data_IF_662340459643
#
_entry.id   IF_662340459643
#
_cell.length_a   1.000
_cell.length_b   1.000
_cell.length_c   1.000
_cell.angle_alpha   90.00
_cell.angle_beta   90.00
_cell.angle_gamma   90.00
#
_symmetry.space_group_name_H-M   'P 1'
#
loop_
_entity.id
_entity.type
_entity.pdbx_description
1 polymer ?
#
# COMPACT_ATOMS: atom_id res chain seq x y z
N UNK A 1 1.95 27.19 17.75
CA UNK A 1 2.29 26.06 18.16
C UNK A 1 0.92 24.67 18.16
N UNK A 2 0.08 24.53 18.82
CA UNK A 2 -1.24 24.34 19.02
C UNK A 2 -2.01 24.05 18.22
N UNK A 3 -1.84 24.87 17.06
CA UNK A 3 -3.10 25.61 15.89
C UNK A 3 -2.72 24.91 14.74
N UNK A 4 -0.93 24.54 14.85
CA UNK A 4 -0.28 23.47 13.35
C UNK A 4 -0.66 22.26 13.52
N UNK A 5 -0.51 21.24 14.90
CA UNK A 5 -1.08 20.60 15.18
C UNK A 5 -2.33 19.99 14.56
N UNK A 6 -3.44 20.75 15.52
CA UNK A 6 -5.10 21.04 15.29
C UNK A 6 -4.86 20.66 14.19
N UNK A 7 -4.96 21.42 13.31
CA UNK A 7 -4.48 21.36 11.87
C UNK A 7 -4.43 20.25 10.90
N UNK A 8 -3.18 19.87 11.64
CA UNK A 8 -3.06 18.49 10.86
C UNK A 8 -3.29 17.44 11.39
N UNK A 9 -4.08 17.32 12.30
CA UNK A 9 -4.95 16.48 13.07
C UNK A 9 -6.33 16.38 12.45
N UNK A 10 -6.69 17.73 11.97
CA UNK A 10 -7.97 18.10 11.80
C UNK A 10 -8.30 17.30 9.73
N UNK A 11 -6.80 17.65 9.36
CA UNK A 11 -6.83 17.13 7.89
C UNK A 11 -6.48 15.92 8.17
N UNK A 12 -5.89 14.70 9.10
CA UNK A 12 -6.11 14.01 8.75
C UNK A 12 -7.31 13.15 9.53
N UNK A 13 -8.25 13.20 10.12
CA UNK A 13 -9.43 13.13 10.36
C UNK A 13 -10.20 13.01 8.96
N UNK A 14 -10.09 14.18 8.26
CA UNK A 14 -10.86 14.29 6.97
C UNK A 14 -10.51 13.63 5.43
N UNK A 15 -9.14 13.19 5.59
CA UNK A 15 -8.74 12.11 4.72
C UNK A 15 -9.51 10.93 4.98
N UNK A 16 -9.08 10.71 6.83
CA UNK A 16 -9.78 9.11 6.93
C UNK A 16 -10.93 9.06 6.93
N UNK A 17 -11.84 10.41 7.27
CA UNK A 17 -13.56 10.05 6.60
C UNK A 17 -13.80 10.11 5.18
N UNK A 18 -13.03 10.59 4.60
CA UNK A 18 -13.62 10.88 2.92
C UNK A 18 -13.05 9.61 2.51
N UNK A 19 -11.97 8.59 3.24
CA UNK A 19 -11.65 7.48 2.59
C UNK A 19 -12.44 6.17 2.79
N UNK A 20 -13.74 6.38 4.29
CA UNK A 20 -14.32 5.67 4.90
C UNK A 20 -16.13 5.39 4.22
N UNK A 21 -15.88 6.93 3.45
CA UNK A 21 -17.80 7.36 3.37
C UNK A 21 -18.39 6.24 1.56
N UNK A 22 -17.82 5.71 1.42
CA UNK A 22 -17.95 5.02 0.19
C UNK A 22 -19.26 3.55 0.34
N UNK A 23 -20.42 3.38 -0.31
CA UNK A 23 -21.68 3.03 -0.05
C UNK A 23 -21.28 1.63 0.20
N UNK A 24 -22.06 1.07 1.22
CA UNK A 24 -22.14 -0.41 1.76
C UNK A 24 -22.89 -1.27 0.91
N UNK A 25 -23.49 -1.20 -0.16
CA UNK A 25 -24.06 -1.84 -1.14
C UNK A 25 -23.32 -2.46 -2.72
N UNK A 26 -22.46 -3.67 -2.19
CA UNK A 26 -21.87 -4.13 -3.38
C UNK A 26 -21.61 -4.89 -2.91
N UNK A 27 -21.99 -6.14 -2.04
CA UNK A 27 -21.56 -7.26 -1.25
C UNK A 27 -21.54 -8.58 -2.26
N UNK A 28 -22.51 -8.48 -3.11
CA UNK A 28 -23.47 -9.43 -3.78
C UNK A 28 -23.00 -10.54 -5.27
N UNK A 29 -21.84 -9.22 -5.81
CA UNK A 29 -21.95 -9.15 -7.44
C UNK A 29 -20.16 -9.69 -7.38
N UNK A 30 -19.23 -9.42 -6.24
CA UNK A 30 -17.69 -9.84 -6.49
C UNK A 30 -17.70 -11.31 -6.72
N UNK A 31 -18.55 -12.13 -5.68
CA UNK A 31 -18.56 -13.66 -5.73
C UNK A 31 -18.56 -14.41 -7.37
N UNK A 32 -19.46 -13.63 -8.00
CA UNK A 32 -19.51 -14.62 -9.35
C UNK A 32 -18.85 -14.42 -10.20
N UNK A 33 -17.64 -12.54 -9.95
CA UNK A 33 -17.15 -12.55 -10.93
C UNK A 33 -15.94 -13.61 -10.92
N UNK A 34 -15.42 -13.80 -9.48
CA UNK A 34 -14.06 -14.50 -9.37
C UNK A 34 -14.33 -16.13 -9.82
N UNK A 35 -15.56 -16.67 -8.94
CA UNK A 35 -15.72 -17.78 -9.87
C UNK A 35 -16.20 -18.32 -11.43
N UNK A 36 -16.38 -16.87 -12.37
CA UNK A 36 -16.20 -17.30 -13.72
C UNK A 36 -14.87 -16.99 -14.09
N UNK A 37 -14.09 -16.21 -13.40
CA UNK A 37 -12.50 -16.46 -13.69
C UNK A 37 -12.09 -17.36 -13.31
N UNK A 38 -12.22 -17.84 -12.41
CA UNK A 38 -11.80 -19.86 -12.07
C UNK A 38 -11.95 -20.72 -12.81
N UNK A 39 -13.51 -20.64 -13.28
CA UNK A 39 -13.88 -21.21 -14.36
C UNK A 39 -12.89 -21.28 -16.28
N UNK A 40 -13.06 -20.09 -16.68
CA UNK A 40 -12.09 -19.89 -17.42
C UNK A 40 -10.62 -19.88 -17.89
N UNK A 41 -9.54 -20.25 -16.52
CA UNK A 41 -8.66 -20.54 -16.35
C UNK A 41 -8.76 -22.22 -16.16
N UNK A 42 -9.44 -22.90 -15.30
CA UNK A 42 -9.73 -24.19 -15.08
C UNK A 42 -10.35 -24.43 -17.14
N UNK A 43 -10.90 -23.94 -17.49
CA UNK A 43 -11.66 -24.76 -18.96
C UNK A 43 -9.88 -24.41 -20.09
N UNK A 44 -9.03 -23.68 -19.81
CA UNK A 44 -7.93 -23.35 -20.91
C UNK A 44 -6.92 -24.64 -20.17
N UNK A 45 -7.00 -24.70 -19.37
CA UNK A 45 -6.02 -26.21 -18.84
C UNK A 45 -6.79 -27.53 -19.12
N UNK A 46 -7.72 -27.42 -19.33
CA UNK A 46 -7.90 -28.93 -19.62
C UNK A 46 -8.54 -29.14 -21.21
N UNK A 47 -7.82 -27.42 -22.15
CA UNK A 47 -8.03 -28.03 -23.66
C UNK A 47 -6.69 -28.30 -24.70
N UNK A 48 -5.30 -28.37 -23.47
CA UNK A 48 -4.31 -27.98 -24.20
C UNK A 48 -3.51 -29.73 -24.20
N UNK A 49 -4.57 -30.91 -23.77
CA UNK A 49 -4.36 -32.06 -23.52
C UNK A 49 -5.00 -32.79 -25.05
N UNK A 50 -5.58 -32.46 -25.73
CA UNK A 50 -6.46 -33.01 -26.79
C UNK A 50 -5.88 -32.39 -28.16
N UNK A 51 -4.90 -33.05 -29.01
CA UNK A 51 -4.60 -32.77 -30.21
C UNK A 51 -5.90 -33.11 -31.55
N UNK A 52 -5.85 -32.24 -32.41
CA UNK A 52 -6.48 -32.82 -33.47
C UNK A 52 -6.59 -31.73 -34.50
N UNK A 53 -6.09 -31.44 -35.91
CA UNK A 53 -5.54 -30.58 -36.71
C UNK A 53 -7.15 -29.79 -37.28
N UNK A 54 -6.70 -28.89 -37.43
CA UNK A 54 -7.86 -27.57 -38.58
C UNK A 54 -6.73 -26.58 -38.54
N UNK A 55 -6.94 -26.31 -39.97
CA UNK A 55 -6.26 -25.05 -40.90
C UNK A 55 -6.62 -24.23 -40.42
N UNK A 56 -5.84 -23.08 -40.63
CA UNK A 56 -5.53 -21.54 -41.07
C UNK A 56 -6.79 -20.64 -40.49
N UNK A 57 -6.20 -19.73 -39.55
CA UNK A 57 -6.67 -18.07 -39.13
C UNK A 57 -5.82 -17.47 -38.88
N UNK A 58 -5.37 -16.99 -39.67
CA UNK A 58 -3.91 -15.95 -38.86
C UNK A 58 -3.88 -15.10 -37.75
N UNK A 59 -3.11 -15.84 -36.87
CA UNK A 59 -3.42 -15.04 -35.77
C UNK A 59 -2.59 -13.45 -35.38
N UNK A 60 -3.31 -12.68 -35.19
CA UNK A 60 -3.41 -11.38 -34.73
C UNK A 60 -3.44 -11.37 -33.29
N UNK A 61 -3.45 -11.95 -32.46
CA UNK A 61 -3.58 -11.81 -31.31
C UNK A 61 -2.04 -10.35 -30.95
N UNK A 62 -3.20 -8.80 -31.22
CA UNK A 62 -1.85 -7.88 -30.68
C UNK A 62 -1.23 -7.98 -29.47
N UNK A 63 0.18 -7.98 -30.04
CA UNK A 63 1.50 -8.14 -29.30
C UNK A 63 1.17 -6.73 -28.62
N UNK A 64 1.16 -6.60 -27.31
CA UNK A 64 0.84 -5.40 -26.42
C UNK A 64 2.00 -4.47 -27.35
N UNK A 65 2.03 -2.74 -27.76
CA UNK A 65 2.94 -2.32 -28.32
C UNK A 65 4.36 -2.53 -28.00
N UNK A 66 5.36 -2.49 -28.57
CA UNK A 66 6.70 -2.35 -28.12
C UNK A 66 6.42 -0.92 -27.03
N UNK A 67 6.45 -1.27 -25.65
CA UNK A 67 6.78 -0.38 -24.59
C UNK A 67 8.06 0.38 -24.88
N UNK A 68 8.44 1.90 -25.50
CA UNK A 68 9.54 2.05 -25.56
C UNK A 68 10.39 2.15 -24.39
N UNK A 69 11.70 2.53 -24.45
CA UNK A 69 12.53 2.04 -23.03
C UNK A 69 11.96 2.72 -21.88
N UNK A 70 11.26 4.37 -21.64
CA UNK A 70 10.38 4.74 -20.90
C UNK A 70 9.57 4.01 -19.64
N UNK A 71 8.79 3.18 -21.20
CA UNK A 71 7.43 2.37 -20.81
C UNK A 71 8.11 0.79 -19.61
N UNK A 72 9.15 0.41 -20.34
CA UNK A 72 9.69 -0.46 -19.66
C UNK A 72 10.49 -0.63 -18.16
N UNK A 73 11.66 1.02 -18.50
CA UNK A 73 11.38 1.33 -16.88
C UNK A 73 10.48 1.55 -16.09
N UNK A 74 9.65 2.02 -16.20
CA UNK A 74 8.13 2.59 -15.30
C UNK A 74 7.56 1.41 -14.90
N UNK A 75 7.57 0.12 -15.60
CA UNK A 75 6.95 -1.15 -15.54
C UNK A 75 8.09 -1.89 -14.52
N UNK A 76 9.35 -1.60 -14.99
CA UNK A 76 10.15 -2.31 -13.72
C UNK A 76 10.36 -2.07 -12.84
N UNK A 77 10.23 -0.57 -12.71
CA UNK A 77 10.24 0.11 -11.46
C UNK A 77 9.29 0.00 -10.23
N UNK A 78 7.74 -0.12 -11.13
CA UNK A 78 6.74 -0.54 -10.20
C UNK A 78 7.02 -1.91 -9.49
N UNK A 79 7.48 -2.85 -10.30
CA UNK A 79 8.02 -3.88 -10.08
C UNK A 79 8.06 -4.12 -8.49
N UNK A 80 9.13 -3.23 -8.03
CA UNK A 80 9.88 -2.99 -6.81
C UNK A 80 9.18 -2.29 -5.85
N UNK A 81 7.82 -2.18 -5.69
CA UNK A 81 7.31 -1.73 -5.16
C UNK A 81 6.67 -2.77 -3.91
N UNK A 82 6.65 -4.07 -4.40
CA UNK A 82 6.35 -5.10 -3.26
C UNK A 82 7.43 -4.94 -2.07
N UNK A 83 8.70 -4.86 -2.52
CA UNK A 83 9.97 -4.73 -1.99
C UNK A 83 10.43 -3.45 -1.03
N UNK A 84 9.83 -2.32 -1.30
CA UNK A 84 9.52 -1.11 -0.89
C UNK A 84 9.02 -0.63 -0.02
N UNK A 85 7.80 -1.76 0.37
CA UNK A 85 6.49 -1.84 0.96
C UNK A 85 6.90 -2.14 2.47
N UNK A 86 8.05 -2.90 2.52
CA UNK A 86 8.62 -3.46 3.80
C UNK A 86 9.11 -2.97 4.49
N UNK A 87 9.93 -1.88 4.14
CA UNK A 87 10.68 -0.51 5.12
C UNK A 87 9.70 0.23 6.03
N UNK A 88 8.91 0.67 5.59
CA UNK A 88 8.12 1.13 6.32
C UNK A 88 6.93 0.37 6.86
N UNK A 89 6.64 -0.81 7.08
CA UNK A 89 6.07 -1.44 7.21
C UNK A 89 6.79 -2.13 8.93
N UNK A 90 8.24 -2.14 8.62
CA UNK A 90 9.03 -2.46 9.34
C UNK A 90 9.23 -1.42 10.54
N UNK A 91 9.57 -0.10 9.89
CA UNK A 91 10.47 0.77 10.89
C UNK A 91 8.84 1.32 11.59
N UNK A 92 8.47 1.83 11.04
CA UNK A 92 7.06 2.70 12.25
C UNK A 92 6.59 1.65 13.22
N UNK A 93 6.46 0.08 13.03
CA UNK A 93 6.19 -0.66 14.37
C UNK A 93 7.25 -0.51 15.43
N UNK A 94 8.35 -0.73 15.00
CA UNK A 94 9.33 -0.99 15.57
C UNK A 94 9.84 0.21 16.34
N UNK A 95 9.68 2.08 15.42
CA UNK A 95 10.27 3.00 16.51
C UNK A 95 8.68 3.23 17.47
N UNK A 96 7.51 2.96 17.12
CA UNK A 96 6.77 2.67 17.95
C UNK A 96 6.52 1.65 19.37
N UNK A 97 7.20 0.47 19.21
CA UNK A 97 7.67 -0.66 19.91
C UNK A 97 8.63 -0.12 21.01
N UNK A 98 9.57 0.13 20.47
CA UNK A 98 11.14 0.84 20.95
C UNK A 98 10.53 2.27 21.88
N UNK A 99 9.42 2.91 21.52
CA UNK A 99 9.35 3.90 22.59
C UNK A 99 8.41 3.91 23.36
N UNK A 100 7.55 2.36 23.18
CA UNK A 100 6.96 1.94 24.18
C UNK A 100 7.43 1.49 25.44
N UNK A 101 8.62 0.80 25.39
CA UNK A 101 9.62 -0.39 25.87
C UNK A 101 10.93 0.80 26.59
N UNK A 102 11.33 1.94 25.53
CA UNK A 102 13.05 1.93 25.94
C UNK A 102 12.49 3.74 26.64
N UNK A 103 11.33 4.06 27.01
CA UNK A 103 10.88 5.12 27.83
C UNK A 103 11.70 5.45 29.43
N UNK A 104 12.78 4.18 29.59
CA UNK A 104 13.53 4.44 30.47
C UNK A 104 14.74 4.31 30.46
N UNK A 105 15.13 4.51 29.31
CA UNK A 105 16.59 4.67 29.40
C UNK A 105 17.16 5.89 27.52
N UNK A 106 17.50 6.80 28.35
CA UNK A 106 17.85 7.78 27.52
C UNK A 106 18.49 7.98 26.35
N UNK A 107 19.16 6.66 25.90
CA UNK A 107 20.15 6.76 24.81
C UNK A 107 19.85 6.31 23.50
N UNK A 108 18.88 6.06 23.29
CA UNK A 108 18.16 5.51 21.94
C UNK A 108 17.67 6.35 20.91
N UNK A 109 17.37 7.92 21.91
CA UNK A 109 16.74 9.36 20.83
C UNK A 109 17.49 8.95 19.17
N UNK A 110 18.56 9.43 18.57
CA UNK A 110 18.98 9.52 17.68
C UNK A 110 18.90 8.13 16.62
N UNK A 111 18.94 7.18 17.26
CA UNK A 111 18.66 5.83 16.57
C UNK A 111 17.08 5.94 16.35
N UNK A 112 15.73 6.24 16.98
CA UNK A 112 14.83 6.10 16.55
C UNK A 112 14.36 6.91 15.62
N UNK A 113 15.16 8.20 15.65
CA UNK A 113 15.00 10.08 15.03
C UNK A 113 15.49 9.12 13.21
N UNK A 114 16.45 8.70 13.36
CA UNK A 114 17.10 8.15 11.86
C UNK A 114 16.10 6.92 11.69
N UNK A 115 15.66 6.32 12.21
CA UNK A 115 14.29 4.87 11.92
C UNK A 115 13.13 5.66 11.40
N UNK A 116 12.81 6.95 12.49
CA UNK A 116 11.43 7.56 11.32
C UNK A 116 11.49 8.19 10.21
N UNK A 117 12.67 8.99 10.14
CA UNK A 117 13.35 9.84 9.07
C UNK A 117 13.04 8.75 8.15
N UNK A 118 13.94 7.49 7.87
CA UNK A 118 14.25 6.92 6.52
C UNK A 118 12.47 5.87 6.69
N UNK A 119 11.98 5.76 7.41
CA UNK A 119 11.19 5.04 7.30
C UNK A 119 9.80 6.73 6.52
N UNK A 120 10.10 7.45 6.93
CA UNK A 120 9.42 8.75 5.93
C UNK A 120 10.01 8.92 4.59
N UNK A 121 11.28 8.32 4.24
CA UNK A 121 11.91 8.54 2.77
C UNK A 121 11.11 7.19 2.32
N UNK A 122 11.11 6.17 2.81
CA UNK A 122 10.91 4.77 2.23
C UNK A 122 9.24 4.60 1.97
N UNK A 123 8.51 5.42 2.86
CA UNK A 123 6.92 5.30 2.52
C UNK A 123 6.52 6.07 1.12
N UNK A 124 7.05 7.37 0.89
CA UNK A 124 6.89 8.16 -0.23
C UNK A 124 7.75 7.19 -1.48
N UNK A 125 8.43 6.66 -1.08
CA UNK A 125 9.64 5.97 -2.29
C UNK A 125 8.31 4.96 -2.34
N UNK A 126 7.95 3.91 -1.35
CA UNK A 126 6.94 3.19 -1.93
C UNK A 126 5.48 3.34 -2.34
N UNK A 127 4.81 4.63 -2.41
CA UNK A 127 3.89 5.18 -2.86
C UNK A 127 4.06 5.42 -4.58
N UNK A 128 5.34 6.05 -4.61
CA UNK A 128 5.89 6.24 -6.12
C UNK A 128 5.63 5.34 -6.95
N UNK A 129 6.24 4.24 -6.29
CA UNK A 129 6.41 2.74 -7.08
C UNK A 129 4.74 2.12 -7.26
N UNK A 130 4.19 2.42 -5.80
CA UNK A 130 3.16 1.66 -6.12
C UNK A 130 1.96 2.39 -7.73
N UNK A 131 2.01 3.91 -7.35
CA UNK A 131 1.58 4.47 -8.87
C UNK A 131 1.87 4.05 -9.69
N UNK A 132 3.61 3.47 -10.29
CA UNK A 132 3.90 2.91 -11.22
C UNK A 132 3.49 1.48 -11.56
N UNK A 133 3.23 0.92 -10.77
CA UNK A 133 2.63 -0.47 -10.33
C UNK A 133 1.63 -0.90 -10.75
N UNK A 134 -0.03 0.41 -10.62
CA UNK A 134 -0.85 0.35 -10.43
C UNK A 134 -1.50 1.50 -11.40
N UNK A 135 -0.37 1.82 -12.49
CA UNK A 135 -0.73 2.92 -13.11
C UNK A 135 -1.50 4.08 -13.02
N UNK A 136 -1.71 4.94 -13.27
CA UNK A 136 -1.70 6.34 -13.19
C UNK A 136 -3.59 7.04 -13.01
N UNK A 137 -4.36 5.67 -12.98
CA UNK A 137 -5.65 5.66 -12.84
C UNK A 137 -5.99 6.36 -11.30
N UNK A 138 -6.96 7.03 -11.11
CA UNK A 138 -7.46 7.79 -10.17
C UNK A 138 -8.72 6.97 -9.39
N UNK A 139 -9.30 6.30 -10.36
CA UNK A 139 -10.56 5.29 -9.80
C UNK A 139 -10.13 3.73 -10.44
N UNK A 140 -10.77 3.18 -9.60
CA UNK A 140 -10.44 1.33 -10.00
C UNK A 140 -11.75 1.01 -9.65
N UNK A 141 -12.31 0.01 -10.83
CA UNK A 141 -13.34 -0.79 -10.64
C UNK A 141 -13.00 -1.95 -9.50
N UNK A 142 -12.10 -1.85 -9.12
CA UNK A 142 -11.74 -2.82 -8.01
C UNK A 142 -11.82 -2.33 -6.55
N UNK A 143 -12.96 -2.07 -5.83
CA UNK A 143 -12.93 -1.35 -4.61
C UNK A 143 -11.79 -2.02 -3.73
N UNK A 144 -11.19 -3.01 -3.70
CA UNK A 144 -9.69 -3.45 -2.63
C UNK A 144 -9.14 -2.39 -3.26
N UNK A 145 -8.49 -2.35 -4.57
CA UNK A 145 -7.25 -1.57 -5.24
C UNK A 145 -7.52 -0.25 -5.09
N UNK A 146 -8.87 0.25 -5.10
CA UNK A 146 -9.21 1.88 -5.05
C UNK A 146 -8.51 2.18 -3.14
N UNK A 147 -9.16 1.39 -2.53
CA UNK A 147 -8.92 1.61 -1.09
C UNK A 147 -7.32 1.26 -0.68
N UNK A 148 -6.80 0.23 -1.26
CA UNK A 148 -5.29 0.36 -1.12
C UNK A 148 -4.57 1.03 -1.65
N UNK A 149 -4.85 1.58 -3.14
CA UNK A 149 -3.87 2.82 -3.68
C UNK A 149 -4.01 4.29 -2.96
N UNK A 150 -5.50 4.35 -2.29
CA UNK A 150 -5.69 6.08 -1.64
C UNK A 150 -5.41 5.93 -0.25
N UNK A 151 -5.32 4.78 0.62
CA UNK A 151 -5.22 4.60 2.22
C UNK A 151 -3.53 4.41 1.82
N UNK A 152 -2.84 4.24 0.86
CA UNK A 152 -1.63 3.79 0.43
C UNK A 152 -1.10 5.30 0.56
N UNK A 153 -1.41 5.84 0.09
CA UNK A 153 -0.74 7.32 -1.08
C UNK A 153 -1.34 7.95 0.23
N UNK A 154 -2.08 8.44 0.98
CA UNK A 154 -2.39 8.75 2.86
C UNK A 154 -1.40 8.46 3.47
N UNK A 155 -1.23 6.96 3.79
CA UNK A 155 -0.14 6.98 4.77
C UNK A 155 1.42 7.41 4.47
N UNK A 156 1.57 7.32 3.35
CA UNK A 156 3.35 7.41 2.79
C UNK A 156 3.57 9.24 2.62
N UNK A 157 1.71 9.92 2.63
CA UNK A 157 2.23 11.91 2.51
C UNK A 157 2.25 11.32 4.30
N UNK A 158 1.29 10.68 5.12
CA UNK A 158 1.61 11.04 6.88
C UNK A 158 3.01 10.01 7.24
N UNK A 159 3.47 9.47 6.99
CA UNK A 159 4.56 8.71 7.39
C UNK A 159 5.83 9.83 6.83
N UNK A 160 5.76 10.64 5.72
CA UNK A 160 7.14 11.41 5.16
C UNK A 160 7.16 12.51 5.78
N UNK A 161 5.47 12.79 6.29
CA UNK A 161 5.40 14.24 7.08
C UNK A 161 5.56 13.82 8.71
N UNK A 162 5.61 12.31 9.58
CA UNK A 162 5.95 12.49 10.30
C UNK A 162 7.87 11.89 10.42
N UNK A 163 8.11 11.52 9.43
CA UNK A 163 9.56 11.28 9.39
C UNK A 163 10.04 12.85 9.29
N UNK A 164 9.39 14.00 8.15
CA UNK A 164 9.76 15.49 8.34
C UNK A 164 10.01 16.18 10.01
N UNK A 165 8.91 15.71 10.55
CA UNK A 165 8.44 16.33 12.02
C UNK A 165 9.94 15.58 13.18
N UNK A 166 10.61 14.28 13.02
CA UNK A 166 11.38 14.06 13.62
C UNK A 166 12.54 14.27 12.95
N UNK A 167 12.98 15.03 11.83
CA UNK A 167 13.88 15.61 11.04
C UNK A 167 13.72 16.52 12.01
N UNK A 168 12.87 17.88 11.98
CA UNK A 168 13.00 19.14 12.47
C UNK A 168 13.00 19.33 13.88
N UNK A 169 12.29 18.46 14.50
CA UNK A 169 12.32 18.37 16.05
C UNK A 169 12.81 17.32 16.64
N UNK A 170 14.09 16.85 16.66
CA UNK A 170 14.70 16.10 17.49
C UNK A 170 14.20 15.51 19.29
N UNK A 171 13.83 16.78 19.79
CA UNK A 171 13.76 16.84 21.27
C UNK A 171 11.75 16.55 21.61
N UNK A 172 10.75 15.97 20.15
CA UNK A 172 9.94 15.66 20.24
C UNK A 172 9.85 14.30 19.95
N UNK A 173 10.46 13.53 19.50
CA UNK A 173 11.05 11.98 18.69
C UNK A 173 10.24 10.58 20.21
N UNK A 174 11.04 11.49 21.25
CA UNK A 174 10.07 10.64 22.31
C UNK A 174 9.12 11.32 22.88
N UNK A 175 8.40 11.99 22.41
CA UNK A 175 7.13 12.79 23.15
C UNK A 175 6.16 11.88 23.37
N UNK A 176 5.19 11.68 23.94
CA UNK A 176 3.76 11.71 23.96
C UNK A 176 3.23 11.10 22.95
N UNK A 177 3.31 12.63 22.06
CA UNK A 177 2.33 12.54 20.75
C UNK A 177 3.00 11.83 19.72
N UNK A 178 4.50 11.79 19.59
CA UNK A 178 4.81 11.03 18.64
C UNK A 178 4.93 9.32 18.73
N UNK A 179 4.92 9.12 20.13
CA UNK A 179 4.66 7.81 20.42
C UNK A 179 2.72 7.35 19.80
N UNK A 180 2.47 8.35 19.81
CA UNK A 180 0.77 7.99 19.98
C UNK A 180 0.22 8.31 18.42
N UNK A 181 1.03 9.24 17.83
CA UNK A 181 0.88 9.41 15.83
C UNK A 181 1.66 7.32 15.77
N UNK A 182 2.70 7.00 15.86
CA UNK A 182 3.20 5.96 15.47
C UNK A 182 2.49 4.79 15.62
N UNK A 183 1.91 4.96 16.46
CA UNK A 183 0.98 3.80 17.34
C UNK A 183 -0.13 3.59 16.67
N UNK A 184 -1.14 5.00 15.57
CA UNK A 184 -2.04 5.34 15.30
C UNK A 184 -1.71 4.61 13.68
N UNK A 185 -0.73 4.99 13.28
CA UNK A 185 -0.36 4.97 12.15
C UNK A 185 0.57 3.58 11.81
N UNK A 186 0.70 3.02 12.56
CA UNK A 186 1.10 1.30 12.92
C UNK A 186 -0.68 0.34 12.84
N UNK A 187 -1.54 0.72 13.43
CA UNK A 187 -2.62 -0.04 13.05
C UNK A 187 -3.22 0.35 11.55
N UNK A 188 -3.17 1.23 11.18
CA UNK A 188 -3.23 1.79 9.75
C UNK A 188 -2.52 1.10 8.46
N UNK A 189 -0.98 0.70 8.83
CA UNK A 189 -0.20 0.07 8.29
C UNK A 189 -0.89 -1.71 8.22
N UNK A 190 -1.31 -1.70 9.52
CA UNK A 190 -2.16 -3.24 9.36
C UNK A 190 -3.20 -3.76 8.08
N UNK A 191 -3.84 -2.59 8.31
CA UNK A 191 -5.23 -2.44 7.63
C UNK A 191 -4.30 -2.34 5.93
N UNK A 192 -3.50 -1.43 6.07
CA UNK A 192 -3.12 -1.44 4.21
C UNK A 192 -1.77 -2.79 4.30
N UNK A 193 -1.65 -3.52 4.61
CA UNK A 193 -0.90 -4.85 4.89
C UNK A 193 -2.28 -6.10 4.80
N UNK A 194 -3.46 -5.48 5.13
CA UNK A 194 -4.21 -6.79 5.00
C UNK A 194 -4.89 -6.62 3.38
N UNK A 195 -5.09 -5.39 3.07
CA UNK A 195 -5.60 -5.08 1.82
C UNK A 195 -4.43 -5.44 0.83
N UNK A 196 -3.03 -5.01 0.97
CA UNK A 196 -2.16 -5.75 -0.15
C UNK A 196 -2.00 -7.30 0.13
N UNK A 197 -2.62 -7.77 0.85
CA UNK A 197 -2.56 -9.84 0.92
C UNK A 197 -4.10 -9.75 0.16
N UNK A 198 -4.62 -9.33 0.37
CA UNK A 198 -6.08 -9.23 -0.42
C UNK A 198 -6.19 -9.44 -2.00
N UNK A 199 -5.33 -7.68 -2.06
CA UNK A 199 -5.22 -7.98 -3.86
C UNK A 199 -4.39 -9.31 -4.76
N UNK A 200 -3.40 -9.76 -3.47
CA UNK A 200 -2.45 -10.52 -4.21
C UNK A 200 -2.93 -12.09 -3.70
N UNK A 201 -4.09 -12.29 -2.73
CA UNK A 201 -4.13 -13.70 -2.57
C UNK A 201 -5.83 -13.94 -2.36
N UNK A 202 -6.71 -12.78 -2.71
CA UNK A 202 -7.88 -13.11 -2.56
C UNK A 202 -8.56 -12.55 -1.44
N UNK A 203 -9.88 -12.42 -1.35
CA UNK A 203 -10.79 -11.57 0.00
C UNK A 203 -10.91 -12.75 1.02
N UNK A 204 -10.06 -13.72 0.67
CA UNK A 204 -10.20 -14.92 1.70
C UNK A 204 -9.10 -15.48 2.21
N UNK A 205 -7.85 -14.85 2.06
CA UNK A 205 -6.36 -15.29 2.10
C UNK A 205 -6.08 -15.40 3.63
N UNK A 206 -7.47 -15.21 4.72
CA UNK A 206 -7.10 -15.84 6.09
C UNK A 206 -8.14 -16.69 6.57
N UNK A 207 -8.69 -17.49 5.63
CA UNK A 207 -9.74 -19.02 5.86
C UNK A 207 -8.96 -19.90 5.70
N UNK A 208 -9.45 -20.61 6.96
CA UNK A 208 -8.37 -22.33 6.32
C UNK A 208 -9.73 -23.38 6.19
#
# INVERSE_FOLDING_TARGET
>A
MVLILRRFLLWLGLAATLALAAPIAAHTDHNKQQEAKQRAEDGHAAATDAGGMAMDGHGMEAEPPHTGFGGRLVSWLGRMHPFAVHFPIALIPASWLALLIARRRGHAADVLRALIVLAGIAALTAALLGWFNAGFALTDRDPIQLYHRWLGTVLALLVGGIGLWAWRRADAVASRAMTWTLGATTLLLLVQGWLGAALTHGLDHMYF
#
